data_IF_641250269869
#
_entry.id   IF_641250269869
#
_cell.length_a   1.000
_cell.length_b   1.000
_cell.length_c   1.000
_cell.angle_alpha   90.00
_cell.angle_beta   90.00
_cell.angle_gamma   90.00
#
_symmetry.space_group_name_H-M   'P 1'
#
loop_
_entity.id
_entity.type
_entity.pdbx_description
1 polymer ?
#
# COMPACT_ATOMS: atom_id res chain seq x y z
N UNK A 1 11.61 -28.97 -2.43
CA UNK A 1 11.10 -28.31 -1.58
C UNK A 1 12.39 -27.22 -0.57
N UNK A 2 12.25 -25.98 -0.90
CA UNK A 2 13.25 -25.66 -0.29
C UNK A 2 12.78 -25.33 1.28
N UNK A 3 13.99 -25.78 2.37
CA UNK A 3 13.63 -25.39 3.34
C UNK A 3 14.46 -23.71 3.47
N UNK A 4 13.95 -22.70 4.24
CA UNK A 4 14.33 -21.77 4.76
C UNK A 4 15.37 -21.49 5.61
N UNK A 5 16.39 -21.02 5.98
CA UNK A 5 17.36 -20.87 7.06
C UNK A 5 17.39 -19.16 7.39
N UNK A 6 17.38 -19.17 8.78
CA UNK A 6 17.61 -18.16 9.12
C UNK A 6 19.44 -17.57 8.58
N UNK A 7 19.28 -16.60 8.58
CA UNK A 7 20.82 -15.86 7.55
C UNK A 7 21.20 -15.06 8.95
N UNK A 8 20.81 -14.35 9.96
CA UNK A 8 21.47 -13.44 10.85
C UNK A 8 20.49 -13.58 12.08
N UNK A 9 20.62 -15.02 12.39
CA UNK A 9 19.69 -15.06 14.34
C UNK A 9 19.12 -14.11 15.26
N UNK A 10 20.58 -13.37 15.46
CA UNK A 10 21.03 -11.73 16.39
C UNK A 10 20.14 -11.06 15.88
N UNK A 11 19.39 -10.92 14.71
CA UNK A 11 18.92 -9.35 14.20
C UNK A 11 17.47 -10.20 13.53
N UNK A 12 16.38 -11.06 13.98
CA UNK A 12 15.52 -12.00 14.13
C UNK A 12 14.44 -10.75 13.77
N UNK A 13 14.22 -10.04 12.89
CA UNK A 13 13.14 -8.95 12.76
C UNK A 13 11.75 -9.21 14.09
N UNK A 14 11.93 -9.04 14.90
CA UNK A 14 10.43 -8.21 15.87
C UNK A 14 9.62 -6.85 15.58
N UNK A 15 8.32 -7.30 15.69
CA UNK A 15 7.17 -6.42 15.64
C UNK A 15 7.16 -5.64 16.75
N UNK A 16 7.50 -4.35 17.14
CA UNK A 16 7.53 -3.29 18.20
C UNK A 16 6.57 -2.09 18.08
N UNK A 17 5.41 -2.13 18.59
CA UNK A 17 4.56 -0.89 18.77
C UNK A 17 4.05 -0.62 17.64
N UNK A 18 4.34 -0.86 16.63
CA UNK A 18 3.83 -0.35 14.82
C UNK A 18 2.47 -0.92 14.77
N UNK A 19 2.04 -0.09 14.36
CA UNK A 19 0.20 -0.36 13.91
C UNK A 19 0.49 -0.72 12.10
N UNK A 20 1.55 0.00 11.72
CA UNK A 20 2.06 -0.40 10.16
C UNK A 20 2.39 -2.00 9.76
N UNK A 21 1.44 -2.70 8.71
CA UNK A 21 1.40 -3.80 7.90
C UNK A 21 0.83 -3.67 6.71
N UNK A 22 1.94 -4.36 6.00
CA UNK A 22 1.36 -4.74 4.34
C UNK A 22 0.50 -6.15 4.49
N UNK A 23 -0.82 -6.74 4.34
CA UNK A 23 -1.46 -7.39 4.40
C UNK A 23 -1.27 -8.92 3.18
N UNK A 24 -0.72 -9.50 3.55
CA UNK A 24 -0.30 -10.76 2.52
C UNK A 24 -0.99 -10.98 1.53
N UNK A 25 -2.28 -10.45 1.67
CA UNK A 25 -3.23 -10.15 0.12
C UNK A 25 -2.42 -9.48 -0.47
N UNK A 26 -1.71 -8.13 -0.11
CA UNK A 26 -1.43 -7.05 -1.14
C UNK A 26 -0.56 -7.94 -2.19
N UNK A 27 0.54 -8.65 -2.09
CA UNK A 27 1.16 -9.57 -3.02
C UNK A 27 0.27 -10.03 -3.36
N UNK A 28 -0.52 -11.07 -2.64
CA UNK A 28 -1.19 -12.41 -3.64
C UNK A 28 -2.46 -12.19 -4.23
N UNK A 29 -3.08 -11.29 -4.32
CA UNK A 29 -4.29 -10.59 -4.92
C UNK A 29 -3.90 -9.60 -6.00
N UNK A 30 -1.98 -9.70 -6.35
CA UNK A 30 -1.72 -8.47 -7.48
C UNK A 30 -1.66 -6.94 -7.26
N UNK A 31 -1.54 -6.33 -6.05
CA UNK A 31 -1.60 -5.36 -5.46
C UNK A 31 -0.28 -4.60 -6.12
N UNK A 32 0.36 -5.21 -5.32
CA UNK A 32 2.10 -4.96 -5.51
C UNK A 32 2.67 -4.66 -6.79
N UNK A 33 1.95 -6.01 -7.57
CA UNK A 33 1.99 -5.61 -9.21
C UNK A 33 1.29 -5.19 -10.07
N UNK A 34 -0.21 -4.31 -9.77
CA UNK A 34 -0.80 -2.92 -10.21
C UNK A 34 -0.12 -1.70 -9.89
N UNK A 35 0.53 -1.82 -8.72
CA UNK A 35 1.02 0.20 -8.87
C UNK A 35 2.57 0.22 -9.63
N UNK A 36 2.34 1.23 -9.71
CA UNK A 36 4.18 2.26 -10.27
C UNK A 36 4.61 2.11 -9.10
N UNK A 37 5.77 2.57 -9.85
CA UNK A 37 7.13 2.85 -8.76
C UNK A 37 6.93 3.84 -7.44
N UNK A 38 6.04 5.04 -8.07
CA UNK A 38 5.79 6.01 -7.13
C UNK A 38 4.60 5.67 -6.26
N UNK A 39 3.46 4.99 -6.77
CA UNK A 39 2.40 4.70 -6.21
C UNK A 39 3.11 3.82 -4.43
N UNK A 40 4.10 2.81 -5.18
CA UNK A 40 4.38 1.78 -4.03
C UNK A 40 5.46 2.53 -3.15
N UNK A 41 6.29 3.54 -3.34
CA UNK A 41 6.54 4.42 -2.65
C UNK A 41 5.79 5.06 -1.71
N UNK A 42 4.92 5.79 -2.13
CA UNK A 42 3.91 6.65 -1.51
C UNK A 42 2.84 5.90 -0.73
N UNK A 43 2.36 4.58 -1.33
CA UNK A 43 1.82 3.73 0.03
C UNK A 43 2.70 3.11 0.94
N UNK A 44 3.93 2.85 1.08
CA UNK A 44 4.41 2.03 1.66
C UNK A 44 4.99 3.36 2.67
N UNK A 45 5.60 4.72 2.39
CA UNK A 45 5.75 5.07 3.30
C UNK A 45 4.24 5.97 4.20
N UNK A 46 3.21 5.64 3.59
CA UNK A 46 2.06 6.13 4.45
C UNK A 46 1.36 4.83 5.13
N UNK A 47 1.65 3.60 4.97
CA UNK A 47 2.25 2.65 5.87
C UNK A 47 3.11 2.71 7.08
N UNK A 48 3.91 3.32 6.97
CA UNK A 48 5.04 3.78 8.04
C UNK A 48 4.26 4.50 8.91
N UNK A 49 3.99 5.65 8.31
CA UNK A 49 3.68 6.65 9.36
C UNK A 49 2.25 7.21 9.49
N UNK A 50 1.38 5.69 9.72
CA UNK A 50 0.13 6.04 9.62
C UNK A 50 -0.26 5.41 10.97
N UNK A 51 -1.18 6.12 11.79
CA UNK A 51 -1.34 5.27 13.13
C UNK A 51 -2.62 4.08 13.06
N UNK A 52 -2.97 3.74 14.17
CA UNK A 52 -3.83 2.71 13.95
C UNK A 52 -5.22 2.50 13.37
N UNK A 53 -5.62 3.78 13.34
CA UNK A 53 -6.76 3.79 12.24
C UNK A 53 -5.82 4.07 10.67
N UNK A 54 -4.76 4.06 10.28
CA UNK A 54 -3.83 4.19 8.76
C UNK A 54 -4.22 5.92 8.57
N UNK A 55 -4.35 6.57 9.98
CA UNK A 55 -4.21 7.78 9.51
C UNK A 55 -3.34 8.40 9.46
N UNK A 56 -2.82 9.57 8.60
CA UNK A 56 -1.56 10.87 8.71
C UNK A 56 -1.88 12.01 7.88
N UNK A 57 -1.17 13.26 9.07
CA UNK A 57 -1.37 13.96 8.91
C UNK A 57 0.06 14.80 8.03
N UNK A 58 0.69 13.99 7.12
CA UNK A 58 2.25 13.93 6.55
C UNK A 58 2.17 15.12 5.20
N UNK A 59 2.83 16.23 5.62
CA UNK A 59 2.62 17.37 4.52
C UNK A 59 3.28 16.40 3.12
N UNK A 60 2.62 16.94 1.82
CA UNK A 60 3.29 16.59 0.21
C UNK A 60 4.68 17.41 0.45
N UNK A 61 4.75 18.31 0.51
CA UNK A 61 6.37 18.44 0.24
C UNK A 61 7.20 18.17 0.91
N UNK A 62 7.03 17.70 2.27
CA UNK A 62 7.87 16.59 3.24
C UNK A 62 7.86 14.91 2.17
N UNK A 63 6.96 14.44 2.13
CA UNK A 63 6.50 13.58 1.08
C UNK A 63 7.64 13.36 -0.21
N UNK A 64 7.20 14.43 -0.91
CA UNK A 64 8.36 14.56 -2.21
C UNK A 64 9.43 14.56 -1.82
N UNK A 65 9.72 15.02 -0.56
CA UNK A 65 11.52 15.42 -0.56
C UNK A 65 11.91 14.23 -0.02
N UNK A 66 11.39 13.61 0.72
CA UNK A 66 11.67 12.23 1.49
C UNK A 66 11.77 10.75 0.59
N UNK A 67 11.08 10.68 -0.28
CA UNK A 67 10.63 10.18 -1.33
C UNK A 67 11.52 10.10 -2.65
N UNK A 68 12.12 11.41 -3.11
CA UNK A 68 12.99 11.89 -4.11
C UNK A 68 12.37 12.10 -5.36
N UNK A 69 11.01 12.06 -4.76
CA UNK A 69 9.44 12.10 -6.41
C UNK A 69 9.28 13.77 -6.63
N UNK A 70 9.31 14.11 -7.85
CA UNK A 70 8.77 15.60 -8.19
C UNK A 70 7.17 15.67 -7.70
N UNK A 71 6.93 16.88 -7.76
CA UNK A 71 5.17 16.93 -7.48
C UNK A 71 4.42 16.69 -7.99
N UNK A 72 4.47 16.35 -9.66
CA UNK A 72 3.40 15.96 -10.20
C UNK A 72 3.15 14.33 -10.28
N UNK A 73 4.48 13.75 -10.48
CA UNK A 73 4.20 12.60 -9.75
C UNK A 73 4.23 12.03 -8.83
N UNK A 74 4.23 12.90 -7.10
CA UNK A 74 3.19 12.55 -6.65
C UNK A 74 1.50 13.05 -6.41
N UNK A 75 1.42 13.99 -6.75
CA UNK A 75 -0.05 13.94 -7.96
C UNK A 75 -0.75 12.64 -8.20
N UNK A 76 -0.02 12.34 -9.13
CA UNK A 76 -0.13 11.21 -9.99
C UNK A 76 -0.62 10.10 -9.30
N UNK A 77 0.82 9.81 -8.10
CA UNK A 77 0.55 8.56 -7.43
C UNK A 77 -0.68 8.55 -6.44
N UNK A 78 -0.83 9.63 -5.82
CA UNK A 78 -1.60 9.80 -5.07
C UNK A 78 -2.85 9.83 -5.81
N UNK A 79 -3.40 10.16 -6.62
CA UNK A 79 -5.10 10.15 -7.41
C UNK A 79 -5.14 8.73 -8.00
N UNK A 80 -4.16 8.03 -7.97
CA UNK A 80 -4.19 6.40 -8.66
C UNK A 80 -4.39 5.79 -7.24
N UNK A 81 -3.74 5.87 -6.54
CA UNK A 81 -4.01 4.95 -5.38
C UNK A 81 -5.64 5.63 -4.98
N UNK A 82 -6.02 6.78 -4.85
CA UNK A 82 -7.65 6.85 -4.69
C UNK A 82 -7.87 6.72 -5.65
N UNK A 83 -7.95 6.43 -6.41
CA UNK A 83 -8.77 5.88 -7.77
C UNK A 83 -8.67 4.46 -7.30
N UNK A 84 -7.68 3.49 -6.96
CA UNK A 84 -7.56 1.84 -6.73
C UNK A 84 -7.65 2.09 -5.48
N UNK A 85 -8.73 2.50 -4.58
CA UNK A 85 -9.72 2.42 -3.51
C UNK A 85 -8.46 1.63 -2.49
N UNK A 86 -7.34 2.23 -2.40
CA UNK A 86 -6.07 2.03 -1.35
C UNK A 86 -6.14 2.77 -0.68
N UNK A 87 -5.95 4.51 -1.13
CA UNK A 87 -6.50 5.18 0.14
C UNK A 87 -7.53 6.17 0.27
N UNK A 88 -7.68 7.14 1.27
CA UNK A 88 -8.47 8.02 1.20
C UNK A 88 -7.46 9.57 1.33
N UNK A 89 -8.07 10.28 0.68
CA UNK A 89 -7.05 11.47 1.08
C UNK A 89 -8.44 13.19 1.18
N UNK A 90 -8.41 14.01 2.02
CA UNK A 90 -9.54 15.10 2.38
C UNK A 90 -8.91 16.56 1.66
N UNK A 91 -7.47 16.24 1.51
CA UNK A 91 -6.66 17.56 1.00
C UNK A 91 -5.65 17.91 2.37
N UNK A 92 -5.68 16.85 3.44
CA UNK A 92 -5.02 17.41 4.37
C UNK A 92 -4.63 16.06 4.97
N UNK A 93 -5.43 15.03 5.33
CA UNK A 93 -5.48 13.78 6.17
C UNK A 93 -5.65 12.66 4.87
N UNK A 94 -4.61 12.10 5.35
CA UNK A 94 -4.57 10.56 4.47
C UNK A 94 -5.41 9.33 5.23
N UNK A 95 -5.92 8.35 4.41
CA UNK A 95 -6.21 7.33 5.33
C UNK A 95 -6.07 6.27 4.42
N UNK A 96 -5.45 5.18 5.09
CA UNK A 96 -5.00 4.01 4.73
C UNK A 96 -6.32 3.11 4.60
N UNK A 97 -6.98 2.48 3.48
CA UNK A 97 -8.08 1.49 3.24
C UNK A 97 -7.76 0.21 3.34
N UNK A 98 -8.85 -1.00 4.01
CA UNK A 98 -8.49 -2.25 3.98
C UNK A 98 -8.37 -1.87 2.61
N UNK A 99 -7.89 -3.28 2.19
CA UNK A 99 -7.72 -4.02 0.72
C UNK A 99 -8.91 -3.96 0.32
N UNK A 100 -9.12 -3.94 -1.39
CA UNK A 100 -10.52 -4.15 -1.61
C UNK A 100 -10.74 -5.45 -1.61
N UNK A 101 -11.91 -6.03 -1.43
CA UNK A 101 -12.40 -7.64 -1.48
C UNK A 101 -12.26 -7.80 -2.85
N UNK A 102 -11.32 -8.99 -3.14
CA UNK A 102 -10.93 -9.80 -4.69
C UNK A 102 -12.67 -9.71 -5.16
N UNK A 103 -12.54 -9.16 -6.26
CA UNK A 103 -13.83 -9.35 -7.55
C UNK A 103 -13.65 -11.09 -7.70
N UNK A 104 -14.40 -11.59 -7.08
CA UNK A 104 -14.93 -12.90 -7.46
C UNK A 104 -15.30 -13.16 -8.70
N UNK A 105 -14.35 -13.69 -9.67
CA UNK A 105 -14.40 -13.89 -10.79
C UNK A 105 -15.50 -15.30 -11.14
N UNK A 106 -16.73 -14.88 -10.95
CA UNK A 106 -17.74 -15.39 -11.56
C UNK A 106 -18.69 -15.00 -12.60
N UNK A 107 -17.41 -14.49 -13.49
CA UNK A 107 -18.01 -14.29 -15.30
C UNK A 107 -17.58 -16.10 -16.24
N UNK A 108 -18.63 -16.87 -15.23
CA UNK A 108 -18.84 -17.97 -16.40
C UNK A 108 -19.96 -18.91 -15.65
N UNK A 109 -21.22 -18.38 -15.98
CA UNK A 109 -22.34 -19.28 -16.17
C UNK A 109 -23.33 -18.26 -16.44
N UNK A 110 -23.39 -17.44 -17.56
CA UNK A 110 -24.08 -16.42 -18.44
C UNK A 110 -23.97 -16.27 -19.86
N UNK A 111 -23.84 -17.40 -20.93
CA UNK A 111 -23.96 -17.54 -22.29
C UNK A 111 -24.12 -18.88 -22.46
N UNK A 112 -24.85 -20.08 -22.27
CA UNK A 112 -25.42 -21.14 -22.82
C UNK A 112 -26.72 -20.69 -23.28
N UNK A 113 -27.49 -20.11 -24.08
CA UNK A 113 -28.65 -20.41 -24.54
C UNK A 113 -28.43 -21.07 -26.12
#
# INVERSE_FOLDING_TARGET
MIRKRILVPERVRQVHGSFGFIPHRFMADGFLSSLGREELLLYFFLVVVSDKHGLSYYGSKRMCSLLGISEPEYQQARDQLIMKDLIAFDGTLFQLLSLPAKEDRNDNKANNF
#
